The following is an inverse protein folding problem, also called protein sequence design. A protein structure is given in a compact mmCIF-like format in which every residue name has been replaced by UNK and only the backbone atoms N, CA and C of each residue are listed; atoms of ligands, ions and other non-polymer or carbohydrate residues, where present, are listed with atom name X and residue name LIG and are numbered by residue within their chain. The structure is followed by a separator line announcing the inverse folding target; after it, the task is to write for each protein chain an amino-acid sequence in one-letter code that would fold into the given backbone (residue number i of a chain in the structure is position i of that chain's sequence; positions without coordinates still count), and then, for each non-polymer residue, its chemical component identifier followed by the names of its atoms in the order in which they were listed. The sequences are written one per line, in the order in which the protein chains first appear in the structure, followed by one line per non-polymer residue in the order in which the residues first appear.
data_IF_860423639695
#
_entry.id   IF_860423639695
#
_cell.length_a   1.000
_cell.length_b   1.000
_cell.length_c   1.000
_cell.angle_alpha   90.00
_cell.angle_beta   90.00
_cell.angle_gamma   90.00
#
_symmetry.space_group_name_H-M   'P 1'
#
loop_
_entity.id
_entity.type
_entity.pdbx_description
1 polymer ?
#
# COMPACT_ATOMS: atom_id res chain seq x y z
N UNK A 1 12.39 4.75 -5.29
CA UNK A 1 11.42 6.18 -5.58
C UNK A 1 11.30 5.76 -7.27
N UNK A 2 11.57 5.05 -8.38
CA UNK A 2 11.05 5.07 -9.58
C UNK A 2 9.95 4.01 -9.52
N UNK A 3 10.65 2.95 -9.20
CA UNK A 3 10.01 1.50 -9.63
C UNK A 3 8.71 1.15 -8.70
N UNK A 4 8.89 1.91 -7.18
CA UNK A 4 7.90 1.54 -6.68
C UNK A 4 6.65 2.64 -6.76
N UNK A 5 6.53 3.68 -7.96
CA UNK A 5 6.02 4.53 -8.22
C UNK A 5 5.22 3.73 -9.67
N UNK A 6 5.65 3.22 -10.50
CA UNK A 6 5.36 2.49 -11.52
C UNK A 6 5.11 1.19 -11.31
N UNK A 7 5.24 0.45 -10.24
CA UNK A 7 4.59 -0.55 -9.70
C UNK A 7 3.51 -0.55 -9.05
N UNK A 8 3.02 1.38 -8.37
CA UNK A 8 1.68 1.33 -7.72
C UNK A 8 1.16 1.76 -9.12
N UNK A 9 1.33 2.32 -9.56
CA UNK A 9 0.69 2.47 -11.18
C UNK A 9 -0.29 1.34 -11.66
N UNK A 10 0.89 0.30 -12.04
CA UNK A 10 0.46 -0.87 -12.57
C UNK A 10 -0.68 -1.57 -11.42
N UNK A 11 -0.27 -1.24 -10.20
CA UNK A 11 -1.44 -2.09 -9.15
C UNK A 11 -2.63 -1.62 -9.45
N UNK A 12 -2.30 0.08 -9.38
CA UNK A 12 -3.62 0.95 -9.34
C UNK A 12 -4.64 0.85 -10.76
N UNK A 13 -3.89 0.76 -11.74
CA UNK A 13 -4.62 0.42 -12.95
C UNK A 13 -5.52 -1.44 -13.06
N UNK A 14 -4.16 -2.31 -12.44
CA UNK A 14 -4.75 -4.00 -12.27
C UNK A 14 -6.25 -3.42 -11.26
N UNK A 15 -6.52 -3.13 -10.11
CA UNK A 15 -7.39 -3.28 -9.14
C UNK A 15 -8.57 -2.33 -10.47
N UNK A 16 -8.34 -1.29 -11.15
CA UNK A 16 -9.16 -0.74 -11.55
C UNK A 16 -10.09 -1.62 -12.48
N UNK A 17 -9.17 -2.23 -13.37
CA UNK A 17 -9.89 -3.44 -14.83
C UNK A 17 -10.82 -4.30 -13.22
N UNK A 18 -10.57 -5.18 -12.23
CA UNK A 18 -11.46 -6.26 -11.91
C UNK A 18 -12.17 -5.42 -11.32
N UNK A 19 -12.93 -4.11 -10.86
CA UNK A 19 -14.11 -3.59 -10.53
C UNK A 19 -14.98 -4.25 -11.49
N UNK A 20 -14.90 -4.38 -12.78
CA UNK A 20 -15.65 -5.12 -13.55
C UNK A 20 -16.25 -6.26 -13.68
N UNK A 21 -15.34 -7.40 -12.99
CA UNK A 21 -14.83 -8.57 -13.37
C UNK A 21 -16.42 -9.64 -13.04
N UNK A 22 -16.76 -10.55 -13.27
CA UNK A 22 -17.89 -11.27 -12.77
C UNK A 22 -17.68 -11.66 -11.46
N UNK A 23 -16.59 -12.13 -11.00
CA UNK A 23 -15.98 -12.75 -9.94
C UNK A 23 -15.40 -11.78 -8.49
N UNK A 24 -16.51 -11.10 -7.83
CA UNK A 24 -16.28 -10.90 -6.57
C UNK A 24 -15.14 -11.06 -5.74
N UNK A 25 -14.75 -12.03 -5.15
CA UNK A 25 -13.32 -12.63 -4.53
C UNK A 25 -11.94 -12.44 -5.40
N UNK A 26 -12.21 -12.19 -6.40
CA UNK A 26 -11.39 -11.50 -7.54
C UNK A 26 -10.79 -10.18 -7.36
N UNK A 27 -12.00 -9.47 -7.93
CA UNK A 27 -12.17 -8.14 -7.44
C UNK A 27 -12.02 -7.99 -6.00
N UNK A 28 -12.16 -8.05 -4.89
CA UNK A 28 -11.87 -7.75 -3.61
C UNK A 28 -10.34 -8.25 -3.07
N UNK A 29 -9.67 -9.40 -3.63
CA UNK A 29 -8.13 -9.51 -3.63
C UNK A 29 -7.08 -8.69 -4.53
N UNK A 30 -8.28 -8.31 -6.05
CA UNK A 30 -6.97 -7.42 -6.63
C UNK A 30 -7.22 -5.97 -6.13
N UNK A 31 -8.23 -5.64 -5.37
CA UNK A 31 -8.00 -4.16 -4.93
C UNK A 31 -7.32 -4.13 -3.23
N UNK A 32 -7.07 -5.37 -2.25
CA UNK A 32 -6.72 -5.51 -1.31
C UNK A 32 -4.85 -6.05 -1.68
N UNK A 33 -4.54 -6.27 -2.79
CA UNK A 33 -3.15 -6.33 -3.19
C UNK A 33 -3.20 -4.91 -3.83
N UNK A 34 -3.56 -4.38 -4.41
CA UNK A 34 -3.62 -3.23 -4.75
C UNK A 34 -2.77 -2.07 -3.58
N UNK A 35 -4.11 -2.05 -2.86
CA UNK A 35 -3.84 -1.14 -1.45
C UNK A 35 -2.21 -1.94 -0.60
N UNK A 36 -2.33 -3.24 -0.50
CA UNK A 36 -1.29 -3.75 0.00
C UNK A 36 0.34 -2.81 -0.49
N UNK A 37 0.45 -2.98 -1.88
CA UNK A 37 1.48 -2.27 -2.50
C UNK A 37 1.54 -1.34 -3.15
N UNK A 38 0.39 -0.34 -3.09
CA UNK A 38 0.66 0.98 -2.93
C UNK A 38 0.71 1.93 -1.37
N UNK A 39 0.65 1.25 -0.54
CA UNK A 39 0.65 1.77 0.65
C UNK A 39 2.04 1.65 1.24
N UNK A 40 2.85 0.34 0.98
CA UNK A 40 4.29 0.04 0.92
C UNK A 40 5.49 1.00 0.47
N UNK A 41 4.90 1.85 -0.96
CA UNK A 41 5.61 2.12 -1.98
C UNK A 41 5.29 3.71 -1.56
N UNK A 42 4.30 4.20 -1.31
CA UNK A 42 4.00 5.42 -0.78
C UNK A 42 4.92 5.69 0.68
N UNK A 43 4.70 4.74 1.59
CA UNK A 43 5.46 5.20 2.96
C UNK A 43 7.26 5.22 2.80
N UNK A 44 7.92 4.01 1.59
CA UNK A 44 8.67 4.24 0.87
C UNK A 44 9.15 5.44 -0.09
N UNK A 45 8.66 5.72 -0.79
CA UNK A 45 8.90 7.13 -1.23
C UNK A 45 8.71 8.53 -0.40
N UNK A 46 7.81 8.39 0.32
CA UNK A 46 7.60 9.60 1.65
C UNK A 46 8.64 9.83 2.07
N UNK A 47 9.11 8.67 2.92
CA UNK A 47 10.08 8.69 3.77
C UNK A 47 11.47 9.06 2.77
N UNK A 48 12.17 8.46 1.80
CA UNK A 48 12.96 9.12 1.30
C UNK A 48 13.02 10.33 0.55
N UNK A 49 11.70 10.80 0.14
CA UNK A 49 11.73 12.39 -0.15
C UNK A 49 12.01 13.31 0.88
N UNK A 50 11.41 12.75 1.70
CA UNK A 50 12.03 13.86 3.13
C UNK A 50 13.26 13.83 3.44
N UNK A 51 13.80 12.65 3.43
CA UNK A 51 15.47 12.54 3.94
C UNK A 51 16.22 12.94 2.59
N UNK A 52 15.86 12.99 1.31
CA UNK A 52 16.68 13.47 0.19
C UNK A 52 16.83 15.02 0.58
N UNK A 53 15.54 15.90 1.41
CA UNK A 53 15.32 17.61 1.38
C UNK A 53 16.20 17.62 2.74
N UNK A 54 16.62 16.73 3.70
CA UNK A 54 16.67 16.72 4.94
C UNK A 54 15.88 17.55 6.18
N UNK A 55 16.78 18.34 6.98
CA UNK A 55 15.69 19.35 7.72
C UNK A 55 14.30 20.11 7.71
N UNK A 56 14.90 20.67 6.33
CA UNK A 56 13.93 21.50 5.42
C UNK A 56 12.56 20.99 4.95
N UNK A 57 12.81 19.55 4.81
CA UNK A 57 11.65 18.80 4.49
C UNK A 57 10.34 18.53 5.76
N UNK A 58 10.79 18.57 6.82
CA UNK A 58 10.21 18.55 7.99
C UNK A 58 9.35 19.57 8.49
N UNK A 59 9.50 20.79 7.63
CA UNK A 59 9.35 22.37 8.32
C UNK A 59 7.65 22.41 7.23
N UNK A 60 7.56 23.86 7.58
CA UNK A 60 6.11 24.49 6.59
C UNK A 60 6.51 25.40 5.15
N UNK A 61 7.41 25.15 5.27
CA UNK A 61 8.35 26.50 4.16
C UNK A 61 8.32 25.29 2.50
N UNK A 62 8.50 24.13 2.53
CA UNK A 62 8.53 23.41 1.17
C UNK A 62 7.28 22.38 1.72
N UNK A 63 6.92 22.46 0.27
CA UNK A 63 5.72 21.10 -0.21
C UNK A 63 5.91 20.13 0.14
N UNK A 64 6.76 19.36 0.38
CA UNK A 64 7.19 18.32 0.50
C UNK A 64 6.58 16.83 1.89
N UNK A 65 6.66 18.14 3.22
CA UNK A 65 6.14 18.52 4.23
C UNK A 65 4.75 17.73 4.46
N UNK A 66 3.73 18.66 3.11
CA UNK A 66 2.66 18.91 3.17
C UNK A 66 2.28 17.35 2.16
N UNK A 67 2.87 16.65 1.02
CA UNK A 67 2.65 15.47 0.51
C UNK A 67 3.30 14.43 1.39
N UNK A 68 3.94 14.42 2.34
CA UNK A 68 4.04 13.36 2.94
C UNK A 68 3.06 13.16 4.08
N UNK A 69 2.30 14.13 4.80
CA UNK A 69 0.92 14.18 5.52
C UNK A 69 0.16 13.89 4.67
N UNK A 70 -0.12 14.30 3.42
CA UNK A 70 -1.33 13.28 2.30
C UNK A 70 -1.63 12.49 2.09
N UNK A 71 0.18 11.60 1.55
CA UNK A 71 -0.12 10.66 1.48
C UNK A 71 0.11 9.34 2.38
N UNK A 72 0.35 9.58 3.73
CA UNK A 72 0.34 8.91 5.02
C UNK A 72 -0.86 8.90 5.26
N UNK A 73 -2.01 9.83 5.51
CA UNK A 73 -3.16 9.75 5.68
C UNK A 73 -4.34 9.45 4.12
N UNK A 74 -3.52 9.36 3.28
CA UNK A 74 -4.26 8.11 1.79
C UNK A 74 -3.94 6.82 2.16
N UNK A 75 -2.65 6.79 3.04
CA UNK A 75 -2.36 5.20 3.09
C UNK A 75 -3.58 4.25 4.32
N UNK A 76 -3.56 5.39 5.05
CA UNK A 76 -4.23 4.55 6.28
C UNK A 76 -5.58 4.46 5.92
N UNK A 77 -6.59 5.96 4.97
CA UNK A 77 -7.60 5.84 4.79
C UNK A 77 -8.25 4.57 3.76
N UNK A 78 -9.44 3.88 4.34
CA UNK A 78 -10.18 2.60 4.40
C UNK A 78 -9.54 1.12 4.22
N UNK A 79 -8.46 1.28 5.46
CA UNK A 79 -7.17 0.04 5.85
C UNK A 79 -6.17 0.35 5.51
N UNK A 80 -5.28 0.31 6.55
CA UNK A 80 -3.62 0.36 6.15
C UNK A 80 -3.12 -0.69 5.74
N UNK A 81 -1.89 -1.08 5.25
CA UNK A 81 -1.35 -2.55 4.62
C UNK A 81 -1.14 -3.13 5.49
N UNK A 82 -1.50 -3.03 6.59
CA UNK A 82 -1.77 -4.51 7.53
C UNK A 82 -3.23 -5.03 7.69
N UNK A 83 -3.94 -4.39 7.49
CA UNK A 83 -5.36 -4.13 7.13
C UNK A 83 -5.41 -5.29 5.98
N UNK A 84 -5.24 -4.66 4.90
CA UNK A 84 -5.21 -5.34 3.42
C UNK A 84 -4.38 -6.63 3.56
N UNK A 85 -2.99 -6.81 4.23
CA UNK A 85 -2.69 -8.23 3.96
C UNK A 85 -3.68 -9.23 4.80
N UNK A 86 -4.11 -8.72 6.05
CA UNK A 86 -4.93 -10.30 7.00
C UNK A 86 -5.97 -10.41 5.82
N UNK A 87 -6.83 -9.15 5.12
CA UNK A 87 -7.88 -9.50 4.41
C UNK A 87 -7.09 -10.64 3.11
N UNK A 88 -6.45 -10.62 2.39
CA UNK A 88 -5.90 -11.42 1.30
C UNK A 88 -6.01 -12.83 2.32
N UNK A 89 -4.95 -12.72 3.17
CA UNK A 89 -5.12 -14.11 4.10
C UNK A 89 -5.85 -14.74 4.31
N UNK A 90 -7.08 -14.59 4.53
CA UNK A 90 -8.80 -14.49 4.65
C UNK A 90 -8.83 -15.12 3.72
N UNK A 91 -9.24 -13.90 2.48
CA UNK A 91 -9.97 -14.39 1.25
C UNK A 91 -8.93 -16.03 0.28
N UNK A 92 -7.40 -16.16 0.78
CA UNK A 92 -6.95 -17.37 0.42
C UNK A 92 -7.61 -18.77 1.84
N UNK A 93 -8.22 -18.50 2.43
CA UNK A 93 -8.33 -19.51 3.28
C UNK A 93 -7.33 -19.58 4.47
N UNK A 94 -6.26 -18.81 4.37
CA UNK A 94 -5.07 -18.99 5.51
C UNK A 94 -5.59 -18.62 7.09
N UNK A 95 -6.28 -19.34 7.67
CA UNK A 95 -6.61 -19.28 8.82
C UNK A 95 -5.17 -19.35 10.21
N UNK A 96 -5.17 -18.00 10.91
CA UNK A 96 -3.98 -17.97 11.77
C UNK A 96 -3.38 -18.91 12.46
N UNK A 97 -3.91 -19.94 12.46
CA UNK A 97 -3.26 -21.33 13.24
C UNK A 97 -2.02 -21.69 11.92
N UNK A 98 -1.86 -21.52 10.80
CA UNK A 98 -0.82 -22.70 9.60
C UNK A 98 0.45 -21.45 10.21
N UNK A 99 0.36 -20.40 10.47
CA UNK A 99 1.57 -19.75 10.47
C UNK A 99 2.81 -19.51 11.10
N UNK A 100 2.23 -20.62 12.46
CA UNK A 100 2.98 -21.29 13.70
C UNK A 100 3.59 -22.70 13.69
N UNK A 101 3.96 -23.32 12.42
CA UNK A 101 5.11 -23.93 11.92
C UNK A 101 6.33 -23.54 11.74
N UNK A 102 7.61 -23.61 13.03
CA UNK A 102 8.68 -23.29 12.43
C UNK A 102 9.55 -24.23 11.76
N UNK A 103 9.98 -23.76 10.65
CA UNK A 103 10.48 -24.22 9.98
C UNK A 103 12.22 -25.04 10.69
N UNK A 104 11.99 -26.28 11.18
CA UNK A 104 13.15 -26.85 11.97
C UNK A 104 13.81 -27.65 10.62
#
# INVERSE_FOLDING_TARGET
MFVELEQSRSMAMYAAMMVGESDSTECERAISAAKVQIGRSAKSIGHESIQLHGGIGMTMEYSIGHFFKRVTMINTLFGDTNHHLARLAALEGMDGEQALEPLA
#
